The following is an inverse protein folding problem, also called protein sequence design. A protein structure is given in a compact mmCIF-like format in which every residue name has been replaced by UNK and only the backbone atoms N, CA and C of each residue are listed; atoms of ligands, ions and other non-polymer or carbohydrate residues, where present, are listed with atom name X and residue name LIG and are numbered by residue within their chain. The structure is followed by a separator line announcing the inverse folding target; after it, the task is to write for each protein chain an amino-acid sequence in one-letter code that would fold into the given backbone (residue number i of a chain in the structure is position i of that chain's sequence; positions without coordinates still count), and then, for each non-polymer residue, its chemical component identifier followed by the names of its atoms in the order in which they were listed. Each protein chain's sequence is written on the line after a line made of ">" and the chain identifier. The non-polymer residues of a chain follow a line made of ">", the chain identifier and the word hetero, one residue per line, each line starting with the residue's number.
data_IF_549152213350
#
_entry.id   IF_549152213350
#
_cell.length_a   1.000
_cell.length_b   1.000
_cell.length_c   1.000
_cell.angle_alpha   90.00
_cell.angle_beta   90.00
_cell.angle_gamma   90.00
#
_symmetry.space_group_name_H-M   'P 1'
#
loop_
_entity.id
_entity.type
_entity.pdbx_description
1 polymer ?
#
# COMPACT_ATOMS: atom_id res chain seq x y z
N UNK A 1 14.88 2.74 4.15
CA UNK A 1 15.21 1.78 2.40
C UNK A 1 14.23 2.26 1.64
N UNK A 2 15.04 3.54 0.66
CA UNK A 2 14.06 3.95 -0.35
C UNK A 2 14.50 4.03 -1.74
N UNK A 3 14.85 2.50 -2.19
CA UNK A 3 14.77 1.48 -2.99
C UNK A 3 13.61 1.56 -3.91
N UNK A 4 13.49 1.10 -5.17
CA UNK A 4 12.44 0.47 -6.03
C UNK A 4 12.41 -0.41 -4.81
N UNK A 5 10.55 -0.50 -4.70
CA UNK A 5 9.95 -1.82 -3.93
C UNK A 5 10.16 -2.85 -3.87
N UNK A 6 9.97 -3.58 -5.01
CA UNK A 6 11.05 -4.91 -5.22
C UNK A 6 12.34 -4.89 -4.76
N UNK A 7 12.86 -4.31 -3.88
CA UNK A 7 14.23 -4.50 -3.21
C UNK A 7 14.14 -3.93 -1.72
N UNK A 8 13.03 -3.63 -1.28
CA UNK A 8 12.65 -3.12 0.28
C UNK A 8 12.56 -4.30 0.65
N UNK A 9 12.47 -5.66 0.88
CA UNK A 9 12.78 -6.63 1.36
C UNK A 9 14.09 -7.31 1.36
N UNK A 10 14.88 -7.52 0.21
CA UNK A 10 16.02 -8.00 0.46
C UNK A 10 17.25 -7.07 0.86
N UNK A 11 17.06 -6.03 1.30
CA UNK A 11 17.54 -5.04 1.94
C UNK A 11 17.28 -4.73 3.19
N UNK A 12 16.22 -4.88 3.87
CA UNK A 12 15.76 -5.00 5.03
C UNK A 12 16.08 -6.54 6.03
N UNK A 13 16.11 -7.07 5.14
CA UNK A 13 16.48 -8.67 5.57
C UNK A 13 18.57 -8.99 5.86
N UNK A 14 18.93 -8.27 4.80
CA UNK A 14 20.19 -8.06 5.20
C UNK A 14 20.40 -6.97 6.39
N UNK A 15 19.87 -5.90 6.17
CA UNK A 15 20.20 -4.97 7.58
C UNK A 15 20.02 -5.88 8.56
N UNK A 16 18.92 -6.32 9.32
CA UNK A 16 18.59 -6.67 10.34
C UNK A 16 19.29 -7.89 10.50
N UNK A 17 19.48 -8.99 9.73
CA UNK A 17 20.81 -9.77 9.96
C UNK A 17 22.21 -9.45 10.63
N UNK A 18 22.23 -8.21 9.71
CA UNK A 18 23.57 -7.61 10.71
C UNK A 18 23.39 -6.64 11.52
N UNK A 19 22.64 -6.37 12.56
CA UNK A 19 21.92 -5.86 13.84
C UNK A 19 21.65 -4.30 13.21
N UNK A 20 21.17 -4.11 12.57
CA UNK A 20 20.56 -3.12 11.78
C UNK A 20 19.06 -2.68 12.28
N UNK A 21 18.43 -1.27 12.98
CA UNK A 21 17.09 -1.63 12.46
C UNK A 21 16.49 -1.05 11.56
N UNK A 22 15.29 -1.39 10.68
CA UNK A 22 15.03 -0.59 9.98
C UNK A 22 13.95 -0.16 9.73
N UNK A 23 14.00 1.01 8.84
CA UNK A 23 12.54 1.99 8.43
C UNK A 23 12.84 1.94 6.96
N UNK A 24 11.54 1.55 6.21
CA UNK A 24 11.08 1.22 4.76
C UNK A 24 10.27 2.11 4.24
N UNK A 25 10.20 2.31 3.12
CA UNK A 25 9.20 2.94 2.24
C UNK A 25 7.88 2.16 1.73
N UNK A 26 7.23 2.55 1.47
CA UNK A 26 5.95 2.26 1.06
C UNK A 26 5.82 1.21 -0.32
N UNK A 27 5.22 0.16 -0.43
CA UNK A 27 4.77 -0.70 0.36
C UNK A 27 5.99 -1.50 0.94
N UNK A 28 6.22 -2.08 2.29
CA UNK A 28 7.33 -2.65 2.68
C UNK A 28 7.42 -4.23 2.08
N UNK A 29 5.98 -4.85 1.67
CA UNK A 29 6.82 -5.70 1.11
C UNK A 29 6.22 -6.01 -0.41
N UNK A 30 5.49 -6.81 -1.45
CA UNK A 30 5.00 -7.03 -2.52
C UNK A 30 4.29 -8.88 -2.54
N UNK A 31 5.08 -9.45 -1.60
CA UNK A 31 4.22 -10.87 -1.80
C UNK A 31 3.98 -10.95 0.07
N UNK A 32 2.88 -12.02 0.48
CA UNK A 32 2.81 -12.97 1.48
C UNK A 32 3.67 -13.12 2.17
N UNK A 33 4.90 -14.30 1.28
CA UNK A 33 6.34 -14.22 1.87
C UNK A 33 6.52 -13.22 2.06
N UNK A 34 7.20 -12.66 1.98
CA UNK A 34 7.76 -11.23 2.02
C UNK A 34 7.41 -10.50 3.43
N UNK A 35 6.01 -10.49 3.65
CA UNK A 35 5.66 -10.16 5.10
C UNK A 35 5.78 -10.62 6.05
N UNK A 36 6.35 -12.36 5.45
CA UNK A 36 6.06 -13.04 6.38
C UNK A 36 8.29 -13.31 7.37
N UNK A 37 8.90 -12.99 6.25
CA UNK A 37 9.87 -12.64 6.27
C UNK A 37 10.66 -11.65 6.69
N UNK A 38 10.06 -10.58 6.37
CA UNK A 38 9.90 -9.47 7.36
C UNK A 38 9.84 -9.30 8.91
N UNK A 39 8.34 -9.96 9.22
CA UNK A 39 7.94 -10.22 10.77
C UNK A 39 9.27 -11.33 11.83
N UNK A 40 9.20 -12.57 11.14
CA UNK A 40 10.22 -13.29 11.37
C UNK A 40 11.89 -13.47 11.84
N UNK A 41 12.40 -12.30 10.36
CA UNK A 41 13.55 -11.78 10.45
C UNK A 41 13.35 -10.52 11.92
N UNK A 42 12.91 -9.52 12.12
CA UNK A 42 12.53 -8.86 13.07
C UNK A 42 12.57 -9.53 14.20
N UNK A 43 12.02 -10.70 14.78
CA UNK A 43 11.77 -11.24 15.79
C UNK A 43 12.80 -12.11 16.31
N UNK A 44 13.42 -12.91 14.97
CA UNK A 44 14.64 -13.70 15.26
C UNK A 44 15.91 -12.86 15.81
N UNK A 45 16.45 -11.48 14.95
CA UNK A 45 17.24 -10.79 14.84
C UNK A 45 16.68 -9.79 16.26
N UNK A 46 16.13 -9.53 16.73
CA UNK A 46 15.16 -8.48 17.85
C UNK A 46 15.23 -7.13 17.27
N UNK A 47 15.52 -6.93 15.65
CA UNK A 47 15.90 -5.34 15.38
C UNK A 47 14.26 -5.29 14.98
N UNK A 48 14.11 -3.86 15.06
CA UNK A 48 12.84 -3.33 14.55
C UNK A 48 12.60 -3.09 13.11
N UNK A 49 11.62 -3.34 12.61
CA UNK A 49 11.59 -3.17 11.01
C UNK A 49 10.02 -2.48 11.41
N UNK A 50 10.14 -1.27 10.25
CA UNK A 50 9.08 -0.24 10.59
C UNK A 50 8.50 0.14 8.88
N UNK A 51 7.42 -0.18 8.68
CA UNK A 51 7.34 0.47 7.09
C UNK A 51 6.95 2.37 7.85
N UNK A 52 7.27 2.82 6.70
CA UNK A 52 7.20 4.19 7.00
C UNK A 52 5.80 5.14 6.03
N UNK A 53 4.84 4.65 6.84
CA UNK A 53 3.47 5.37 5.95
C UNK A 53 3.40 6.58 6.27
N UNK A 54 3.96 7.88 5.40
CA UNK A 54 3.50 9.12 5.45
C UNK A 54 2.35 9.78 5.66
N UNK A 55 1.29 9.12 5.05
CA UNK A 55 -0.04 9.97 4.75
C UNK A 55 -1.02 9.65 6.41
N UNK A 56 -0.35 8.48 6.91
CA UNK A 56 -0.68 8.31 8.47
C UNK A 56 -0.53 9.70 9.43
N UNK A 57 0.93 10.52 9.16
CA UNK A 57 1.08 11.97 10.27
C UNK A 57 1.01 12.73 9.50
N UNK A 58 -0.19 12.79 8.01
CA UNK A 58 -0.60 14.25 7.60
C UNK A 58 -1.67 15.20 8.97
N UNK A 59 -1.80 15.93 8.33
CA UNK A 59 -2.69 16.94 9.28
C UNK A 59 -4.30 16.43 9.56
N UNK A 60 -4.50 16.29 8.04
CA UNK A 60 -5.94 16.06 8.00
C UNK A 60 -6.43 14.37 8.89
N UNK A 61 -5.73 13.35 8.50
CA UNK A 61 -5.15 12.19 8.79
C UNK A 61 -5.64 11.87 10.56
N UNK A 62 -4.36 12.47 10.72
CA UNK A 62 -4.06 12.85 12.52
C UNK A 62 -4.91 13.42 13.03
N UNK A 63 -5.93 14.44 12.80
CA UNK A 63 -7.24 15.28 13.05
C UNK A 63 -7.99 13.90 12.81
N UNK A 64 -8.43 13.51 12.12
CA UNK A 64 -9.36 12.58 11.69
C UNK A 64 -9.54 11.23 12.71
N UNK A 65 -8.04 10.98 12.85
CA UNK A 65 -8.15 9.92 13.59
C UNK A 65 -8.45 10.03 15.00
N UNK A 66 -8.02 11.43 15.87
CA UNK A 66 -8.02 11.61 16.83
C UNK A 66 -9.33 12.48 16.81
N UNK A 67 -10.42 12.08 15.83
CA UNK A 67 -11.71 12.74 16.20
C UNK A 67 -12.78 11.35 16.26
N UNK A 68 -11.88 10.26 15.50
CA UNK A 68 -12.53 9.44 15.73
C UNK A 68 -12.57 8.21 17.03
N UNK A 69 -11.07 8.63 17.24
CA UNK A 69 -10.51 8.15 18.98
C UNK A 69 -11.57 8.96 20.19
N UNK A 70 -11.89 9.89 19.68
CA UNK A 70 -13.01 10.57 21.03
C UNK A 70 -14.31 10.56 20.78
N UNK A 71 -14.67 9.51 19.29
CA UNK A 71 -16.33 9.41 19.48
C UNK A 71 -17.07 10.84 18.56
N UNK A 72 -16.74 11.32 17.93
CA UNK A 72 -16.66 12.74 17.26
C UNK A 72 -17.80 11.88 16.55
N UNK A 73 -17.33 11.06 15.64
CA UNK A 73 -17.77 10.45 14.51
C UNK A 73 -19.34 9.44 14.88
N UNK A 74 -19.41 9.48 16.16
CA UNK A 74 -20.10 7.98 16.90
C UNK A 74 -20.13 6.56 16.31
N UNK A 75 -20.50 5.71 16.54
CA UNK A 75 -20.00 4.42 15.86
C UNK A 75 -19.70 4.39 14.18
N UNK A 76 -18.71 4.31 14.08
CA UNK A 76 -18.26 3.84 12.57
C UNK A 76 -18.57 2.99 11.75
N UNK A 77 -19.60 3.14 10.64
CA UNK A 77 -19.80 1.79 10.46
C UNK A 77 -19.09 1.49 8.77
N UNK A 78 -18.61 2.65 8.31
CA UNK A 78 -17.96 2.39 6.98
C UNK A 78 -16.77 3.30 7.02
N UNK A 79 -15.83 3.25 6.51
CA UNK A 79 -14.75 3.90 5.93
C UNK A 79 -14.21 3.94 4.13
N UNK A 80 -13.73 5.03 3.86
CA UNK A 80 -13.21 5.08 2.53
C UNK A 80 -11.56 5.88 2.56
N UNK A 81 -10.70 5.15 1.87
CA UNK A 81 -9.55 6.13 1.26
C UNK A 81 -8.96 5.47 -0.03
N UNK A 82 -8.44 6.42 -0.60
CA UNK A 82 -7.93 6.13 -1.66
C UNK A 82 -6.66 6.75 -2.21
N UNK A 83 -5.60 5.75 -3.14
CA UNK A 83 -4.76 6.38 -3.80
C UNK A 83 -5.09 6.64 -4.73
N UNK A 84 -5.52 7.99 -5.53
CA UNK A 84 -5.81 8.51 -6.57
C UNK A 84 -5.24 9.67 -7.24
N UNK A 85 -4.01 9.45 -8.16
CA UNK A 85 -3.07 10.17 -8.35
C UNK A 85 -2.94 10.12 -10.05
N UNK A 86 -2.27 11.56 -10.80
CA UNK A 86 -1.78 11.28 -12.16
C UNK A 86 -0.71 11.03 -12.31
N UNK A 87 -0.38 9.41 -12.33
CA UNK A 87 1.39 9.86 -12.15
C UNK A 87 2.25 9.94 -13.33
N UNK A 88 1.57 10.44 -14.68
CA UNK A 88 2.15 10.66 -15.84
C UNK A 88 3.38 11.29 -16.18
N UNK A 89 3.43 12.41 -15.01
CA UNK A 89 4.69 12.72 -14.70
C UNK A 89 5.99 12.32 -14.41
N UNK A 90 5.89 11.31 -13.51
CA UNK A 90 6.52 10.30 -12.67
C UNK A 90 7.06 9.04 -13.86
N UNK A 91 6.24 8.93 -14.43
CA UNK A 91 6.53 7.85 -15.27
C UNK A 91 7.52 7.52 -16.01
N UNK A 92 8.06 8.80 -16.57
CA UNK A 92 8.80 9.20 -17.80
C UNK A 92 10.22 9.02 -16.62
N UNK A 93 9.94 9.88 -15.85
CA UNK A 93 11.23 9.90 -15.11
C UNK A 93 11.82 8.95 -13.76
N UNK A 94 11.25 8.15 -13.72
CA UNK A 94 11.95 6.67 -12.73
C UNK A 94 12.95 6.20 -13.41
N UNK A 95 13.92 5.58 -12.32
CA UNK A 95 15.20 5.49 -13.22
C UNK A 95 14.75 3.70 -13.87
N UNK A 96 15.51 4.00 -15.01
CA UNK A 96 15.21 2.06 -15.87
C UNK A 96 13.41 1.93 -16.18
N UNK A 97 12.80 2.79 -15.60
CA UNK A 97 11.21 2.31 -16.23
C UNK A 97 10.69 1.40 -15.03
N UNK A 98 11.39 1.26 -13.89
CA UNK A 98 11.13 0.34 -12.91
C UNK A 98 9.52 0.59 -12.61
N UNK A 99 8.85 2.11 -12.15
CA UNK A 99 7.74 2.13 -12.08
C UNK A 99 6.50 1.60 -12.96
N UNK A 100 6.72 1.65 -14.32
CA UNK A 100 5.79 1.27 -15.06
C UNK A 100 5.59 -0.37 -15.66
N UNK A 101 6.98 -0.80 -15.57
CA UNK A 101 7.68 -2.52 -15.43
C UNK A 101 7.21 -2.57 -14.23
N UNK A 102 6.94 -2.45 -12.71
CA UNK A 102 6.06 -2.78 -12.13
C UNK A 102 4.47 -2.77 -12.04
N UNK A 103 3.60 -2.02 -12.19
CA UNK A 103 2.39 -2.09 -12.77
C UNK A 103 2.07 -2.77 -14.36
N UNK A 104 2.99 -3.07 -15.23
CA UNK A 104 2.90 -3.75 -16.30
C UNK A 104 2.87 -5.04 -15.97
N UNK A 105 3.58 -5.53 -14.68
CA UNK A 105 3.48 -6.73 -14.73
C UNK A 105 2.63 -8.10 -13.20
N UNK A 106 2.09 -6.49 -12.65
CA UNK A 106 1.10 -6.96 -11.30
C UNK A 106 -0.34 -6.08 -11.70
N UNK A 107 -0.56 -6.74 -10.91
CA UNK A 107 -1.99 -6.45 -10.66
C UNK A 107 -3.01 -5.90 -9.57
N UNK A 108 -3.75 -5.64 -9.21
CA UNK A 108 -4.72 -4.93 -8.74
C UNK A 108 -4.15 -3.58 -7.53
N UNK A 109 -4.47 -3.43 -6.45
CA UNK A 109 -3.73 -2.35 -5.96
C UNK A 109 -2.70 -2.39 -5.26
N UNK A 110 -1.53 -1.50 -5.81
CA UNK A 110 0.19 -1.34 -6.28
C UNK A 110 0.31 -0.93 -4.64
N UNK A 111 -0.52 -0.13 -3.99
CA UNK A 111 -0.32 0.97 -3.29
C UNK A 111 -1.04 1.77 -2.41
N UNK A 112 -1.64 0.37 -1.84
CA UNK A 112 -3.05 0.72 -0.54
C UNK A 112 -2.33 0.98 0.53
N UNK A 113 -1.12 1.34 1.36
CA UNK A 113 -0.77 1.44 1.74
C UNK A 113 -1.76 3.27 2.27
N UNK A 114 -1.63 4.21 1.21
CA UNK A 114 -1.44 5.61 1.67
C UNK A 114 -3.32 6.23 1.84
N UNK A 115 -4.21 5.05 0.82
CA UNK A 115 -5.57 4.75 1.37
C UNK A 115 -6.16 4.35 2.63
N UNK A 116 -5.57 2.91 2.33
CA UNK A 116 -5.59 2.25 3.72
C UNK A 116 -5.03 2.37 5.12
N UNK A 117 -4.04 3.53 4.98
CA UNK A 117 -3.45 3.20 6.31
C UNK A 117 -3.45 4.34 7.49
N UNK A 118 -4.11 5.24 6.93
CA UNK A 118 -5.03 6.28 8.11
C UNK A 118 -6.58 5.62 8.28
N UNK A 119 -7.25 4.65 8.19
CA UNK A 119 -8.46 4.05 8.84
C UNK A 119 -7.85 2.83 9.33
N UNK A 120 -7.16 1.83 9.30
CA UNK A 120 -6.60 1.50 9.81
C UNK A 120 -6.23 1.65 11.23
N UNK A 121 -5.32 3.02 11.35
CA UNK A 121 -4.97 4.00 12.84
C UNK A 121 -6.52 4.49 13.16
N UNK A 122 -7.27 4.99 12.49
CA UNK A 122 -8.96 5.24 12.90
C UNK A 122 -9.86 4.11 13.72
N UNK A 123 -9.76 3.16 12.76
CA UNK A 123 -10.41 2.02 12.94
C UNK A 123 -9.95 0.70 13.86
N UNK A 124 -8.35 1.03 15.02
CA UNK A 124 -7.73 0.40 15.93
C UNK A 124 -7.54 -0.89 15.30
N UNK A 125 -6.92 -0.96 14.11
CA UNK A 125 -7.05 -2.36 12.95
C UNK A 125 -5.67 -2.94 13.94
N UNK A 126 -6.00 -4.41 14.18
CA UNK A 126 -5.22 -5.19 15.02
C UNK A 126 -5.12 -4.32 16.08
N UNK A 127 -5.53 -3.51 16.98
CA UNK A 127 -5.69 -3.18 18.15
C UNK A 127 -6.97 -2.95 19.08
N UNK A 128 -7.95 -4.25 18.91
CA UNK A 128 -9.38 -4.28 19.06
C UNK A 128 -10.07 -4.60 17.84
N UNK A 129 -9.42 -4.84 16.71
CA UNK A 129 -10.02 -4.99 15.26
C UNK A 129 -9.34 -5.58 14.19
N UNK A 130 -10.24 -6.54 13.50
CA UNK A 130 -9.40 -7.38 12.72
C UNK A 130 -9.99 -7.48 10.98
N UNK A 131 -9.04 -7.23 10.20
CA UNK A 131 -9.93 -7.48 8.58
C UNK A 131 -10.73 -9.25 9.02
N UNK A 132 -11.76 -9.40 8.56
CA UNK A 132 -11.73 -10.76 8.01
C UNK A 132 -11.72 -11.25 7.32
N UNK A 133 -12.06 -10.42 5.91
CA UNK A 133 -12.31 -11.10 4.09
C UNK A 133 -11.95 -9.83 3.65
N UNK A 134 -11.57 -9.74 2.23
CA UNK A 134 -11.87 -9.03 0.86
C UNK A 134 -12.10 -9.40 -0.34
N UNK A 135 -12.35 -8.47 -1.13
CA UNK A 135 -12.76 -8.71 -2.26
C UNK A 135 -12.19 -7.44 -3.25
N UNK A 136 -11.72 -7.80 -4.13
CA UNK A 136 -10.27 -6.55 -5.11
C UNK A 136 -11.57 -6.92 -6.38
N UNK A 137 -11.33 -6.01 -7.25
CA UNK A 137 -11.21 -6.13 -8.43
C UNK A 137 -10.98 -5.06 -9.03
N UNK A 138 -10.48 -5.25 -10.37
CA UNK A 138 -10.15 -4.11 -10.95
C UNK A 138 -10.68 -3.97 -12.67
N UNK A 139 -10.16 -2.82 -13.07
CA UNK A 139 -10.76 -2.55 -14.59
C UNK A 139 -9.90 -3.28 -15.66
N UNK A 140 -10.43 -2.93 -16.98
CA UNK A 140 -9.43 -2.80 -18.22
C UNK A 140 -8.45 -2.25 -17.60
N UNK A 141 -7.01 -2.54 -18.32
CA UNK A 141 -6.08 -1.34 -18.68
C UNK A 141 -6.21 -0.78 -20.15
N UNK A 142 -6.48 0.71 -20.52
CA UNK A 142 -6.94 1.60 -21.13
C UNK A 142 -5.30 2.47 -21.20
N UNK A 143 -5.24 2.94 -20.46
CA UNK A 143 -4.48 4.36 -20.05
C UNK A 143 -2.86 3.35 -19.59
N UNK A 144 -3.17 2.57 -18.98
CA UNK A 144 -1.97 1.81 -18.30
C UNK A 144 -1.41 1.30 -19.83
N UNK A 145 -2.16 0.10 -20.66
CA UNK A 145 -1.46 -0.25 -21.54
C UNK A 145 -1.14 1.05 -23.04
N UNK A 146 -1.76 1.98 -23.11
CA UNK A 146 -1.34 3.21 -23.54
C UNK A 146 -0.06 3.90 -23.27
N UNK A 147 0.30 3.91 -22.00
CA UNK A 147 1.65 4.92 -21.31
C UNK A 147 2.87 3.36 -21.11
N UNK A 148 2.36 2.35 -21.40
CA UNK A 148 3.17 1.35 -21.61
C UNK A 148 3.99 0.69 -22.98
N UNK A 149 3.03 1.06 -24.01
CA UNK A 149 3.16 0.93 -24.99
C UNK A 149 4.38 2.38 -25.66
N UNK A 150 4.13 3.09 -25.09
CA UNK A 150 4.94 4.51 -25.47
C UNK A 150 6.23 4.60 -24.77
N UNK A 151 6.46 3.67 -23.41
CA UNK A 151 7.34 3.81 -22.51
C UNK A 151 8.44 2.62 -22.35
N UNK A 152 8.00 1.57 -22.89
CA UNK A 152 8.60 0.26 -22.77
C UNK A 152 7.87 -0.44 -23.53
N UNK A 153 7.66 -0.24 -24.88
CA UNK A 153 7.28 -0.94 -25.74
C UNK A 153 6.58 -2.04 -25.59
N UNK A 154 5.13 -2.47 -24.58
CA UNK A 154 4.27 -3.65 -24.74
C UNK A 154 3.10 -3.52 -25.35
N UNK A 155 2.67 -4.75 -25.55
CA UNK A 155 1.19 -4.86 -26.07
C UNK A 155 0.44 -5.22 -24.94
N UNK A 156 0.82 -5.94 -23.76
CA UNK A 156 0.22 -5.93 -22.66
C UNK A 156 0.21 -5.39 -21.80
N UNK A 157 -0.46 -4.92 -21.00
CA UNK A 157 -0.62 -4.41 -19.27
C UNK A 157 -1.05 -5.18 -18.31
N UNK A 158 -1.76 -5.52 -17.31
CA UNK A 158 -1.84 -6.37 -16.54
C UNK A 158 -2.31 -5.56 -15.51
N UNK A 159 -2.00 -4.23 -14.63
CA UNK A 159 -2.48 -3.58 -13.86
C UNK A 159 -4.34 -3.32 -14.54
N UNK A 160 -5.29 -3.56 -14.09
CA UNK A 160 -6.56 -2.27 -14.54
C UNK A 160 -5.82 -0.63 -14.41
N UNK A 161 -6.47 0.01 -14.84
CA UNK A 161 -6.54 1.54 -14.66
C UNK A 161 -7.30 1.86 -13.28
N UNK A 162 -7.94 1.60 -13.12
CA UNK A 162 -8.89 1.50 -11.18
C UNK A 162 -9.03 0.37 -10.57
N UNK A 163 -8.75 0.08 -9.24
CA UNK A 163 -9.04 -1.11 -8.23
C UNK A 163 -9.71 -0.49 -7.62
N UNK A 164 -10.60 -1.17 -7.04
CA UNK A 164 -11.82 -1.07 -6.21
C UNK A 164 -11.37 -2.37 -4.87
N UNK A 165 -11.23 -2.26 -3.80
CA UNK A 165 -11.23 -3.52 -2.50
C UNK A 165 -11.58 -2.78 -1.38
N UNK A 166 -13.17 -3.76 -1.32
CA UNK A 166 -13.95 -3.82 -0.18
C UNK A 166 -13.39 -4.91 1.05
N UNK A 167 -13.53 -4.13 2.43
CA UNK A 167 -12.91 -5.14 3.36
C UNK A 167 -13.66 -5.47 3.97
N UNK A 168 -14.29 -6.51 4.85
CA UNK A 168 -15.33 -6.54 6.31
C UNK A 168 -14.19 -6.53 7.05
N UNK A 169 -14.46 -5.89 8.26
CA UNK A 169 -13.85 -6.36 9.85
C UNK A 169 -14.68 -6.84 10.76
N UNK A 170 -13.80 -7.56 11.79
CA UNK A 170 -14.28 -8.49 12.52
C UNK A 170 -15.81 -7.95 13.42
N UNK A 171 -15.48 -6.59 13.50
CA UNK A 171 -16.39 -5.22 14.60
C UNK A 171 -17.82 -5.07 13.38
N UNK A 172 -17.52 -5.86 12.28
CA UNK A 172 -18.63 -5.48 11.27
C UNK A 172 -18.68 -4.32 10.35
N UNK A 173 -17.79 -3.43 10.64
CA UNK A 173 -17.72 -1.88 9.75
C UNK A 173 -17.01 -2.64 7.98
N UNK A 174 -17.56 -1.61 7.24
CA UNK A 174 -16.73 -2.06 6.15
C UNK A 174 -15.56 -0.90 5.16
N UNK A 175 -14.94 -0.87 4.77
CA UNK A 175 -14.04 -0.59 4.44
C UNK A 175 -13.59 -0.57 2.51
N UNK A 176 -13.83 0.60 2.20
CA UNK A 176 -13.30 0.88 0.23
C UNK A 176 -12.16 1.32 0.74
N UNK A 177 -11.13 0.77 -0.28
CA UNK A 177 -10.31 1.22 -0.77
C UNK A 177 -9.91 1.23 -2.21
N UNK A 178 -9.26 2.53 -2.56
CA UNK A 178 -9.39 2.95 -4.40
C UNK A 178 -8.07 3.05 -4.70
N UNK A 179 -7.45 3.06 -5.89
CA UNK A 179 -6.44 3.33 -6.32
C UNK A 179 -6.94 3.05 -7.60
N UNK A 180 -5.78 4.54 -8.47
CA UNK A 180 -6.22 4.70 -9.65
C UNK A 180 -4.98 5.68 -9.74
N UNK A 181 -4.20 5.30 -10.65
CA UNK A 181 -3.06 6.19 -10.99
C UNK A 181 -2.80 7.16 -12.63
N UNK A 182 -3.91 7.07 -13.04
CA UNK A 182 -4.13 7.77 -14.57
C UNK A 182 -4.53 8.80 -14.95
#
# INVERSE_FOLDING_TARGET
>A
ISTPCTKHVDVALYAMEHGKHVAAEVPAAITLEECWQLVDTSERTRRHCMMLENCVYDFFELTTMNMAHQGVFGEIVHAEGSYIHNLGPYWEGSHDNWRIKFNQSHRGDLYPTHGFGPICMALNMHRGNKMTYLVSVDTKSVNGLEVGKELIGVDEFHNGDHTTTFIKTELGQTIDVQYDVY
#
